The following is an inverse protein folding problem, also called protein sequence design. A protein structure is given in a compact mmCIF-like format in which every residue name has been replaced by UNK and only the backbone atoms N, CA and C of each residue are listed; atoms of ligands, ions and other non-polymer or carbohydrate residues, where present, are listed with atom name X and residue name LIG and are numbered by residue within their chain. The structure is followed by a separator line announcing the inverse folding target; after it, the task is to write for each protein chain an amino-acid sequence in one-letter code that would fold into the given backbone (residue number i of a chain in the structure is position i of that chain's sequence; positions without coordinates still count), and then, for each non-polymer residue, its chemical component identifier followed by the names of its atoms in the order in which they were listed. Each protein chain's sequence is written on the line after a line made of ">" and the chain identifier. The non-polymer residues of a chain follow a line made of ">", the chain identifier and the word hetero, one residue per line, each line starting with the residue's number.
data_IF_889811018315
#
_entry.id   IF_889811018315
#
_cell.length_a   1.000
_cell.length_b   1.000
_cell.length_c   1.000
_cell.angle_alpha   90.00
_cell.angle_beta   90.00
_cell.angle_gamma   90.00
#
_symmetry.space_group_name_H-M   'P 1'
#
loop_
_entity.id
_entity.type
_entity.pdbx_description
1 polymer ?
#
# COMPACT_ATOMS: atom_id res chain seq x y z
N UNK A 1 24.17 -12.17 10.99
CA UNK A 1 22.99 -11.72 10.55
C UNK A 1 22.68 -12.97 10.05
N UNK A 2 21.24 -13.46 9.95
CA UNK A 2 20.92 -14.30 9.02
C UNK A 2 20.42 -13.83 7.32
N UNK A 3 20.68 -14.37 6.34
CA UNK A 3 20.21 -14.01 5.51
C UNK A 3 18.49 -13.45 5.94
N UNK A 4 18.32 -12.23 4.44
CA UNK A 4 16.58 -11.61 4.81
C UNK A 4 15.85 -13.22 4.45
N UNK A 5 15.32 -13.28 4.98
CA UNK A 5 13.48 -14.73 4.24
C UNK A 5 13.09 -13.96 2.49
N UNK A 6 13.25 -14.91 2.24
CA UNK A 6 12.71 -14.94 0.53
C UNK A 6 11.83 -13.77 0.21
N UNK A 7 10.57 -14.30 1.02
CA UNK A 7 9.61 -13.58 1.15
C UNK A 7 9.23 -12.06 1.32
N UNK A 8 10.33 -11.59 2.85
CA UNK A 8 10.47 -10.21 3.06
C UNK A 8 10.67 -9.24 2.15
N UNK A 9 11.88 -10.44 1.05
CA UNK A 9 12.43 -9.55 -0.02
C UNK A 9 11.10 -9.60 -0.92
N UNK A 10 10.50 -10.19 -1.63
CA UNK A 10 9.60 -10.10 -2.12
C UNK A 10 8.61 -8.91 -1.49
N UNK A 11 8.34 -8.98 -1.03
CA UNK A 11 6.66 -8.22 0.13
C UNK A 11 7.51 -6.87 -0.03
N UNK A 12 9.25 -6.82 0.28
CA UNK A 12 9.49 -5.09 0.24
C UNK A 12 9.91 -4.62 -1.45
N UNK A 13 9.91 -5.36 -2.21
CA UNK A 13 9.92 -5.10 -3.43
C UNK A 13 8.63 -4.44 -4.03
N UNK A 14 7.53 -5.32 -3.42
CA UNK A 14 6.30 -4.67 -4.08
C UNK A 14 5.58 -3.78 -3.28
N UNK A 15 5.82 -3.59 -2.05
CA UNK A 15 5.92 -2.04 -1.60
C UNK A 15 6.22 -1.30 -2.06
N UNK A 16 7.31 -1.39 -2.55
CA UNK A 16 7.82 -0.05 -2.93
C UNK A 16 7.15 0.10 -4.24
N UNK A 17 6.78 -0.90 -4.91
CA UNK A 17 5.82 -0.64 -6.49
C UNK A 17 4.83 0.20 -6.00
N UNK A 18 4.31 -0.39 -5.00
CA UNK A 18 3.09 0.24 -4.62
C UNK A 18 3.26 1.85 -4.26
N UNK A 19 4.07 2.12 -2.97
CA UNK A 19 4.44 3.19 -2.58
C UNK A 19 5.00 4.13 -3.58
N UNK A 20 6.45 3.83 -4.74
CA UNK A 20 6.32 5.16 -6.10
C UNK A 20 5.11 5.13 -6.53
N UNK A 21 4.36 4.42 -6.91
CA UNK A 21 2.89 5.02 -7.81
C UNK A 21 2.14 5.55 -7.16
N UNK A 22 1.99 5.66 -5.70
CA UNK A 22 1.33 6.88 -4.97
C UNK A 22 2.39 7.65 -4.45
N UNK A 23 3.65 7.82 -4.79
CA UNK A 23 4.20 8.96 -4.24
C UNK A 23 4.30 9.76 -5.42
N UNK A 24 4.25 8.98 -7.11
CA UNK A 24 3.85 9.86 -8.50
C UNK A 24 2.74 10.43 -8.23
N UNK A 25 1.44 9.76 -7.85
CA UNK A 25 0.24 10.45 -7.58
C UNK A 25 0.49 11.69 -6.85
N UNK A 26 0.71 11.40 -5.88
CA UNK A 26 1.20 12.67 -4.67
C UNK A 26 1.44 14.17 -5.35
N UNK A 27 3.06 13.78 -6.22
CA UNK A 27 3.56 14.42 -6.93
C UNK A 27 3.09 14.98 -7.89
N UNK A 28 1.92 14.51 -8.45
CA UNK A 28 1.17 14.93 -9.78
C UNK A 28 0.20 15.67 -9.45
N UNK A 29 -0.55 15.80 -7.98
CA UNK A 29 -1.60 16.40 -7.52
C UNK A 29 -1.11 17.34 -7.05
N UNK A 30 0.03 17.43 -6.36
CA UNK A 30 0.15 18.79 -5.82
C UNK A 30 1.02 19.42 -6.99
N UNK A 31 1.68 19.11 -8.28
CA UNK A 31 1.79 20.03 -9.21
C UNK A 31 0.56 20.22 -10.23
N UNK A 32 -0.34 19.76 -10.70
CA UNK A 32 -1.50 19.99 -10.53
C UNK A 32 -2.23 20.95 -10.19
N UNK A 33 -2.55 21.28 -8.83
CA UNK A 33 -2.75 22.20 -7.76
C UNK A 33 -2.35 23.54 -8.04
N UNK A 34 -0.91 23.34 -8.14
CA UNK A 34 -0.09 24.14 -8.15
C UNK A 34 -0.40 25.11 -9.56
N UNK A 35 -0.74 24.42 -10.27
CA UNK A 35 -0.68 25.20 -11.78
C UNK A 35 -2.29 25.62 -12.41
N UNK A 36 -3.35 25.01 -11.45
CA UNK A 36 -4.77 24.95 -11.62
C UNK A 36 -5.10 25.71 -10.93
N UNK A 37 -4.95 25.48 -9.62
CA UNK A 37 -5.62 25.95 -8.48
C UNK A 37 -5.22 27.19 -7.72
N UNK A 38 -3.78 27.84 -8.15
CA UNK A 38 -3.38 29.44 -7.93
C UNK A 38 -3.78 30.70 -8.70
N UNK A 39 -4.32 31.71 -8.46
CA UNK A 39 -3.97 33.34 -9.57
C UNK A 39 -2.79 33.29 -9.76
N UNK A 40 -2.20 33.03 -10.61
CA UNK A 40 -0.55 33.78 -11.43
C UNK A 40 -0.80 34.54 -12.00
N UNK A 41 0.22 35.65 -12.68
CA UNK A 41 0.45 36.52 -13.30
C UNK A 41 0.49 36.65 -14.56
N UNK A 42 0.25 35.22 -14.86
CA UNK A 42 -0.38 34.90 -16.44
C UNK A 42 -1.40 34.16 -16.68
N UNK A 43 -1.87 33.64 -15.40
CA UNK A 43 -3.12 32.85 -15.23
C UNK A 43 -4.10 33.45 -14.17
N UNK A 44 -4.61 34.76 -14.64
CA UNK A 44 -6.39 34.62 -13.77
C UNK A 44 -6.88 33.63 -13.52
N UNK A 45 -7.77 33.24 -12.24
CA UNK A 45 -8.46 32.82 -11.79
C UNK A 45 -9.92 32.70 -12.78
N UNK A 46 -9.97 31.82 -13.56
CA UNK A 46 -11.52 32.53 -14.78
C UNK A 46 -12.45 31.25 -14.11
N UNK A 47 -14.28 31.70 -14.48
CA UNK A 47 -15.17 31.25 -14.52
C UNK A 47 -15.13 29.72 -14.79
N UNK A 48 -14.00 29.36 -16.16
CA UNK A 48 -13.75 27.67 -16.17
C UNK A 48 -12.89 27.06 -15.40
N UNK A 49 -12.41 27.79 -15.00
CA UNK A 49 -11.55 26.87 -12.96
C UNK A 49 -12.23 26.68 -12.14
N UNK A 50 -13.17 27.51 -11.98
CA UNK A 50 -14.43 27.61 -10.75
C UNK A 50 -15.06 26.49 -11.08
N UNK A 51 -15.64 26.37 -12.54
CA UNK A 51 -16.95 25.45 -12.90
C UNK A 51 -17.13 24.14 -11.93
N UNK A 52 -18.21 23.53 -11.54
CA UNK A 52 -18.39 22.72 -10.57
C UNK A 52 -18.75 21.56 -11.55
N UNK A 53 -17.90 20.21 -11.39
CA UNK A 53 -18.15 19.13 -12.05
C UNK A 53 -18.45 18.27 -10.54
N UNK A 54 -19.37 18.21 -10.75
CA UNK A 54 -20.46 16.89 -9.54
C UNK A 54 -20.38 18.11 -7.93
N UNK A 55 -20.29 19.29 -8.08
CA UNK A 55 -20.12 20.22 -6.97
C UNK A 55 -18.85 20.70 -5.89
N UNK A 56 -17.65 20.04 -7.59
CA UNK A 56 -16.30 20.28 -6.79
C UNK A 56 -15.59 20.87 -8.04
N UNK A 57 -14.78 21.87 -7.90
CA UNK A 57 -13.98 22.58 -8.59
C UNK A 57 -13.23 21.59 -9.91
N UNK A 58 -13.43 21.72 -11.11
CA UNK A 58 -13.47 20.50 -12.20
C UNK A 58 -11.74 20.75 -12.36
N UNK A 59 -10.59 21.71 -11.91
CA UNK A 59 -9.17 21.27 -11.28
C UNK A 59 -9.06 20.65 -10.18
N UNK A 60 -9.96 20.37 -9.40
CA UNK A 60 -9.48 19.25 -8.65
C UNK A 60 -9.99 17.87 -8.94
N UNK A 61 -10.95 17.86 -9.48
CA UNK A 61 -11.53 16.68 -10.21
C UNK A 61 -10.32 15.98 -10.91
N UNK A 62 -9.90 16.76 -12.18
CA UNK A 62 -8.73 16.23 -12.84
C UNK A 62 -7.42 16.27 -11.99
N UNK A 63 -7.13 17.04 -11.10
CA UNK A 63 -5.90 17.08 -10.38
C UNK A 63 -5.99 15.96 -9.16
N UNK A 64 -6.86 15.84 -8.74
CA UNK A 64 -6.94 14.81 -7.48
C UNK A 64 -7.73 13.48 -7.87
N UNK A 65 -8.88 13.66 -8.16
CA UNK A 65 -10.09 11.93 -8.21
C UNK A 65 -9.31 11.20 -9.67
N UNK A 66 -9.34 12.11 -10.53
CA UNK A 66 -8.17 11.30 -11.85
C UNK A 66 -6.89 10.47 -11.20
N UNK A 67 -5.66 10.60 -10.60
CA UNK A 67 -5.32 10.49 -10.06
C UNK A 67 -4.89 9.06 -9.08
N UNK A 68 -5.71 9.41 -8.59
CA UNK A 68 -6.41 8.35 -7.40
C UNK A 68 -7.20 7.18 -7.76
N UNK A 69 -8.19 7.87 -8.73
CA UNK A 69 -8.66 6.44 -9.30
C UNK A 69 -7.73 5.60 -10.09
N UNK A 70 -6.81 5.59 -10.78
CA UNK A 70 -5.73 5.61 -11.66
C UNK A 70 -5.23 4.64 -10.53
N UNK A 71 -4.42 5.12 -9.67
CA UNK A 71 -3.68 4.42 -8.33
C UNK A 71 -4.52 3.28 -7.97
N UNK A 72 -5.87 3.22 -7.48
CA UNK A 72 -6.98 2.52 -6.82
C UNK A 72 -7.07 1.23 -7.58
N UNK A 73 -7.29 1.78 -9.35
CA UNK A 73 -7.24 0.49 -10.24
C UNK A 73 -5.90 -0.06 -10.69
N UNK A 74 -4.85 0.72 -10.31
CA UNK A 74 -3.64 -0.26 -10.60
C UNK A 74 -3.27 -0.88 -9.49
N UNK A 75 -3.10 -0.85 -7.93
CA UNK A 75 -2.93 -1.20 -6.70
C UNK A 75 -3.97 -2.37 -7.12
N UNK A 76 -5.37 -2.65 -7.35
CA UNK A 76 -6.18 -3.46 -7.21
C UNK A 76 -5.69 -4.43 -8.31
N UNK A 77 -5.29 -4.31 -9.29
CA UNK A 77 -4.27 -4.70 -10.43
C UNK A 77 -3.15 -5.61 -10.29
N UNK A 78 -2.40 -4.79 -9.87
CA UNK A 78 -1.03 -5.28 -9.20
C UNK A 78 -1.62 -6.66 -7.96
N UNK A 79 -2.22 -6.15 -7.19
CA UNK A 79 -2.67 -7.18 -5.59
C UNK A 79 -3.39 -8.38 -6.27
N UNK A 80 -4.25 -8.35 -7.42
CA UNK A 80 -4.92 -9.37 -7.86
C UNK A 80 -3.76 -10.30 -8.72
N UNK A 81 -3.15 -9.72 -9.66
CA UNK A 81 -2.03 -10.36 -10.83
C UNK A 81 -0.72 -10.71 -10.24
N UNK A 82 0.19 -10.00 -9.24
CA UNK A 82 1.19 -9.76 -8.97
C UNK A 82 1.60 -9.80 -7.87
N UNK A 83 1.10 -9.96 -6.70
CA UNK A 83 1.21 -10.30 -5.18
C UNK A 83 0.65 -12.06 -5.81
N UNK A 84 2.18 -12.35 -5.53
CA UNK A 84 2.06 -13.37 -5.36
C UNK A 84 1.57 -14.00 -3.64
N UNK A 85 0.77 -14.86 -3.87
CA UNK A 85 1.07 -15.62 -2.63
C UNK A 85 1.98 -16.52 -2.32
N UNK A 86 3.10 -15.81 -1.55
CA UNK A 86 4.29 -16.32 -1.30
C UNK A 86 3.93 -17.19 -0.09
N UNK A 87 3.97 -18.61 -0.06
CA UNK A 87 3.90 -19.93 0.51
C UNK A 87 4.53 -19.29 2.11
N UNK A 88 4.01 -19.31 2.86
CA UNK A 88 4.22 -18.51 4.37
C UNK A 88 5.26 -20.08 4.60
N UNK A 89 5.60 -20.98 3.78
CA UNK A 89 5.76 -22.23 4.53
C UNK A 89 4.76 -23.11 5.32
N UNK A 90 4.89 -24.38 5.31
CA UNK A 90 3.98 -25.30 6.16
C UNK A 90 3.71 -24.77 7.21
N UNK A 91 2.58 -25.15 7.51
CA UNK A 91 1.67 -24.56 9.09
C UNK A 91 2.53 -25.12 10.01
N UNK A 92 3.37 -24.25 10.92
CA UNK A 92 4.13 -24.98 11.66
C UNK A 92 3.46 -25.36 13.55
N UNK A 93 1.95 -25.38 13.24
CA UNK A 93 0.92 -25.45 13.46
C UNK A 93 1.46 -27.00 14.82
N UNK A 94 1.53 -27.73 13.51
CA UNK A 94 2.39 -29.83 14.24
C UNK A 94 3.11 -29.50 14.89
N UNK A 95 4.25 -28.17 15.21
CA UNK A 95 5.79 -28.65 15.59
C UNK A 95 5.13 -27.60 17.04
N UNK A 96 4.72 -26.63 16.81
CA UNK A 96 4.27 -26.13 17.88
C UNK A 96 3.32 -26.79 18.66
N UNK A 97 2.46 -27.70 18.60
CA UNK A 97 1.69 -28.64 19.22
C UNK A 97 2.61 -29.03 19.99
N UNK A 98 3.70 -29.99 19.01
CA UNK A 98 4.59 -30.94 19.84
C UNK A 98 5.59 -30.05 20.44
N UNK A 99 6.01 -28.63 20.59
CA UNK A 99 6.41 -28.74 21.54
C UNK A 99 6.06 -27.98 23.13
N UNK A 100 4.64 -27.51 22.59
CA UNK A 100 3.88 -27.39 23.51
C UNK A 100 3.90 -28.22 24.51
N UNK A 101 3.48 -29.63 23.92
CA UNK A 101 3.22 -31.22 24.93
C UNK A 101 4.42 -31.92 25.20
N UNK A 102 5.71 -31.39 24.77
CA UNK A 102 7.20 -31.74 25.48
C UNK A 102 7.47 -30.93 26.66
N UNK A 103 7.32 -29.35 26.81
CA UNK A 103 7.40 -28.12 27.87
C UNK A 103 6.21 -28.54 29.19
N UNK A 104 4.96 -29.09 28.49
CA UNK A 104 3.90 -29.64 29.53
C UNK A 104 4.16 -30.61 30.51
N UNK A 105 4.70 -31.48 29.77
CA UNK A 105 5.36 -33.24 29.91
C UNK A 105 6.95 -32.90 30.92
N UNK A 106 7.71 -32.15 30.51
CA UNK A 106 9.00 -31.80 31.57
C UNK A 106 8.13 -31.15 32.63
N UNK A 107 7.38 -30.02 32.78
CA UNK A 107 7.29 -29.33 34.03
C UNK A 107 6.22 -30.51 34.80
N UNK A 108 5.46 -31.68 34.22
CA UNK A 108 5.06 -32.62 35.22
C UNK A 108 5.50 -33.47 35.45
N UNK A 109 7.18 -33.95 35.15
CA UNK A 109 7.93 -34.61 35.75
C UNK A 109 8.76 -34.17 36.38
N UNK A 110 8.91 -32.57 36.76
CA UNK A 110 9.70 -31.96 37.27
C UNK A 110 8.75 -31.37 38.81
N UNK A 111 7.41 -31.15 38.57
CA UNK A 111 6.82 -31.38 39.76
C UNK A 111 6.37 -32.33 40.50
N UNK A 112 6.74 -33.89 39.88
CA UNK A 112 6.88 -35.02 40.79
C UNK A 112 8.24 -35.22 41.21
N UNK A 113 9.24 -34.65 40.77
CA UNK A 113 10.41 -35.08 41.95
C UNK A 113 11.14 -34.67 43.21
#
# INVERSE_FOLDING_TARGET
>A
MPPPDPTYRNARREAIVILSVWLASTVYCCVYAYFAGYQRSGHPLGVGDIRPVLGIPSWVFWGVMAPWLVCSVFTVWFAGWKMADDDLGLDHAAELDRDIREAAGEGDADARA
#
